data_IF_662382635920
#
_entry.id   IF_662382635920
#
_cell.length_a   1.000
_cell.length_b   1.000
_cell.length_c   1.000
_cell.angle_alpha   90.00
_cell.angle_beta   90.00
_cell.angle_gamma   90.00
#
_symmetry.space_group_name_H-M   'P 1'
#
loop_
_entity.id
_entity.type
_entity.pdbx_description
1 polymer ?
#
# COMPACT_ATOMS: atom_id res chain seq x y z
N UNK A 1 27.99 21.47 49.72
CA UNK A 1 28.65 21.96 48.31
C UNK A 1 27.95 20.78 47.61
N UNK A 2 26.98 22.10 46.70
CA UNK A 2 27.27 22.67 45.56
C UNK A 2 27.55 21.75 44.40
N UNK A 3 27.14 21.67 42.80
CA UNK A 3 26.68 22.42 42.37
C UNK A 3 25.83 21.60 41.01
N UNK A 4 24.15 22.07 41.07
CA UNK A 4 23.44 21.49 39.67
C UNK A 4 24.05 21.89 38.51
N UNK A 5 24.18 21.11 36.76
CA UNK A 5 24.08 21.68 35.70
C UNK A 5 22.72 22.01 35.33
N UNK A 6 22.42 23.39 35.55
CA UNK A 6 20.95 23.26 34.39
C UNK A 6 21.64 24.36 33.36
N UNK A 7 21.35 24.07 31.93
CA UNK A 7 21.23 25.00 31.02
C UNK A 7 19.90 25.56 31.05
N UNK A 8 20.19 26.85 31.08
CA UNK A 8 18.93 27.35 30.73
C UNK A 8 19.31 29.07 29.98
N UNK A 9 19.57 28.78 28.75
CA UNK A 9 19.59 30.24 27.58
C UNK A 9 19.59 31.50 28.45
N UNK A 10 20.36 32.04 28.44
CA UNK A 10 19.81 33.60 29.55
C UNK A 10 19.16 34.59 27.78
N UNK A 11 17.54 34.72 28.81
CA UNK A 11 17.49 36.63 28.34
C UNK A 11 17.16 36.99 27.81
N UNK A 12 15.84 37.17 27.70
CA UNK A 12 14.61 38.02 27.05
C UNK A 12 15.34 39.61 27.02
N UNK A 13 15.84 40.29 25.85
CA UNK A 13 16.77 41.03 25.82
C UNK A 13 15.52 42.43 25.60
N UNK A 14 14.70 42.65 26.75
CA UNK A 14 13.84 43.76 26.44
C UNK A 14 14.54 45.09 25.75
N UNK A 15 13.77 45.78 24.64
CA UNK A 15 14.36 46.93 23.43
C UNK A 15 14.45 47.97 24.72
N UNK A 16 15.54 48.13 24.77
CA UNK A 16 16.37 49.15 25.00
C UNK A 16 15.69 50.67 24.22
N UNK A 17 15.01 51.22 25.06
CA UNK A 17 14.88 52.44 24.32
C UNK A 17 15.87 53.54 24.40
N UNK A 18 16.75 53.06 23.29
CA UNK A 18 17.95 54.27 22.39
C UNK A 18 17.05 55.19 22.99
N UNK A 19 18.38 56.45 23.14
CA UNK A 19 17.64 57.95 22.92
C UNK A 19 18.16 57.75 21.47
N UNK A 20 16.71 58.99 21.02
CA UNK A 20 16.71 59.21 19.41
C UNK A 20 17.87 60.50 19.06
N UNK A 21 18.53 59.59 18.11
CA UNK A 21 19.35 60.04 17.52
C UNK A 21 18.85 60.23 16.10
N UNK A 22 18.82 61.86 15.85
CA UNK A 22 17.67 62.72 15.15
C UNK A 22 17.79 62.73 13.23
N UNK A 23 19.21 61.98 12.93
CA UNK A 23 19.55 62.38 11.56
C UNK A 23 18.69 60.46 10.90
N UNK A 24 18.29 59.90 11.10
CA UNK A 24 18.25 58.57 10.18
C UNK A 24 16.77 58.78 9.59
N UNK A 25 17.28 59.26 8.40
CA UNK A 25 15.71 59.56 7.26
C UNK A 25 15.48 57.82 6.86
N UNK A 26 15.61 56.92 7.62
CA UNK A 26 15.56 55.78 7.39
C UNK A 26 13.87 55.19 7.92
N UNK A 27 13.40 55.83 9.22
CA UNK A 27 11.99 55.69 9.32
C UNK A 27 10.97 55.48 8.48
N UNK A 28 10.88 56.68 7.54
CA UNK A 28 9.96 56.71 6.10
C UNK A 28 10.22 54.51 5.97
N UNK A 29 11.28 54.34 5.87
CA UNK A 29 11.84 52.97 5.18
C UNK A 29 11.13 51.65 5.65
N UNK A 30 11.09 51.86 6.98
CA UNK A 30 10.70 51.02 7.62
C UNK A 30 9.59 50.79 8.08
N UNK A 31 8.71 52.35 7.89
CA UNK A 31 7.25 52.13 7.99
C UNK A 31 6.53 51.82 6.57
N UNK A 32 7.29 52.21 5.54
CA UNK A 32 7.07 51.77 4.27
C UNK A 32 7.00 49.91 4.63
N UNK A 33 7.70 49.37 4.90
CA UNK A 33 7.78 48.01 5.70
C UNK A 33 6.94 47.90 6.57
N UNK A 34 6.31 48.76 6.83
CA UNK A 34 4.89 48.20 7.67
C UNK A 34 4.37 46.46 7.41
N UNK A 35 4.53 45.83 7.67
CA UNK A 35 3.78 44.61 7.61
C UNK A 35 2.87 44.89 8.46
N UNK A 36 1.10 45.19 8.33
CA UNK A 36 0.47 45.12 8.93
C UNK A 36 0.65 43.98 9.80
N UNK A 37 0.68 44.17 11.38
CA UNK A 37 0.43 42.31 11.99
C UNK A 37 -0.50 41.82 11.50
N UNK A 38 -1.53 42.38 11.38
CA UNK A 38 -3.08 41.64 10.79
C UNK A 38 -3.03 41.46 9.80
N UNK A 39 -2.19 41.73 8.96
CA UNK A 39 -1.96 41.59 7.53
C UNK A 39 -1.25 40.41 7.43
N UNK A 40 -0.19 40.42 8.48
CA UNK A 40 0.85 38.79 8.14
C UNK A 40 0.26 37.93 8.75
N UNK A 41 -0.42 37.95 9.44
CA UNK A 41 -1.69 36.98 10.55
C UNK A 41 -2.44 36.25 9.60
N UNK A 42 -3.25 37.36 8.57
CA UNK A 42 -3.95 36.87 7.14
C UNK A 42 -3.37 36.17 6.39
N UNK A 43 -2.02 36.33 5.91
CA UNK A 43 -1.19 35.62 5.10
C UNK A 43 -1.01 34.41 5.32
N UNK A 44 -0.61 33.95 6.95
CA UNK A 44 -0.08 32.99 7.65
C UNK A 44 -1.38 31.91 7.40
N UNK A 45 -2.14 32.37 8.31
CA UNK A 45 -3.58 31.90 7.86
C UNK A 45 -4.29 31.29 6.65
N UNK A 46 -3.76 32.12 5.70
CA UNK A 46 -4.07 31.73 3.75
C UNK A 46 -3.31 30.27 3.89
N UNK A 47 -1.75 30.40 4.02
CA UNK A 47 -0.60 29.57 3.83
C UNK A 47 -1.60 28.51 4.85
N UNK A 48 -1.72 28.27 5.97
CA UNK A 48 -2.27 27.20 6.71
C UNK A 48 -3.63 26.45 5.60
N UNK A 49 -4.21 27.00 5.51
CA UNK A 49 -5.42 26.76 4.69
C UNK A 49 -4.89 26.07 3.36
N UNK A 50 -4.43 26.67 2.41
CA UNK A 50 -3.35 25.60 1.31
C UNK A 50 -2.80 24.47 1.88
N UNK A 51 -2.06 24.38 2.83
CA UNK A 51 -1.32 23.52 2.58
C UNK A 51 -2.34 22.38 3.75
N UNK A 52 -3.35 23.11 4.48
CA UNK A 52 -4.60 21.76 5.08
C UNK A 52 -5.15 21.11 3.59
N UNK A 53 -5.56 22.22 2.14
CA UNK A 53 -6.45 21.66 1.55
C UNK A 53 -5.28 21.00 0.51
N UNK A 54 -4.04 21.17 0.19
CA UNK A 54 -3.22 20.08 -0.30
C UNK A 54 -3.07 18.71 0.64
N UNK A 55 -2.69 18.69 1.49
CA UNK A 55 -2.57 17.41 2.39
C UNK A 55 -4.32 16.87 2.47
N UNK A 56 -5.20 17.62 2.58
CA UNK A 56 -6.06 16.71 2.08
C UNK A 56 -5.94 16.07 1.22
N UNK A 57 -5.76 16.57 -0.18
CA UNK A 57 -6.30 16.11 -1.23
C UNK A 57 -5.10 14.84 -1.23
N UNK A 58 -3.56 15.30 -0.96
CA UNK A 58 -3.04 13.96 -0.78
C UNK A 58 -3.52 12.81 -0.24
N UNK A 59 -4.36 13.16 0.90
CA UNK A 59 -4.99 11.93 2.17
C UNK A 59 -5.60 11.15 0.93
N UNK A 60 -7.16 11.85 0.11
CA UNK A 60 -8.08 11.62 -0.46
C UNK A 60 -7.03 10.62 -1.72
N UNK A 61 -6.22 10.63 -2.41
CA UNK A 61 -5.63 10.15 -2.99
C UNK A 61 -5.20 8.68 -2.55
N UNK A 62 -4.37 8.48 -1.20
CA UNK A 62 -3.78 7.30 -0.51
C UNK A 62 -4.91 6.80 -0.56
N UNK A 63 -6.27 7.64 0.40
CA UNK A 63 -7.17 6.63 0.65
C UNK A 63 -8.07 6.21 -0.71
N UNK A 64 -7.99 6.71 -1.62
CA UNK A 64 -9.09 6.09 -2.57
C UNK A 64 -7.82 4.60 -3.02
N UNK A 65 -6.89 5.11 -3.42
CA UNK A 65 -5.77 3.82 -3.72
C UNK A 65 -6.05 2.44 -2.88
N UNK A 66 -6.04 2.93 -1.43
CA UNK A 66 -5.67 1.78 -0.38
C UNK A 66 -7.18 1.08 -0.09
N UNK A 67 -8.75 1.66 -0.65
CA UNK A 67 -9.51 1.62 -0.58
C UNK A 67 -9.81 0.38 -1.80
N UNK A 68 -9.24 1.05 -3.09
CA UNK A 68 -9.07 0.10 -4.02
C UNK A 68 -8.57 -1.52 -4.12
N UNK A 69 -7.20 -1.26 -2.79
CA UNK A 69 -6.65 -2.40 -2.83
C UNK A 69 -7.54 -3.19 -1.67
N UNK A 70 -7.68 -2.81 -0.96
CA UNK A 70 -9.05 -3.54 0.20
C UNK A 70 -10.06 -4.50 0.11
N UNK A 71 -10.59 -3.96 -1.24
CA UNK A 71 -11.62 -4.42 -2.17
C UNK A 71 -11.31 -5.53 -2.87
N UNK A 72 -9.92 -5.36 -3.97
CA UNK A 72 -9.77 -5.94 -4.50
C UNK A 72 -9.12 -7.72 -3.73
N UNK A 73 -7.96 -7.17 -2.73
CA UNK A 73 -7.53 -8.45 -1.77
C UNK A 73 -8.81 -9.13 -1.35
N UNK A 74 -9.74 -8.51 -0.66
CA UNK A 74 -11.06 -9.04 -0.17
C UNK A 74 -11.80 -9.97 -1.66
N UNK A 75 -11.96 -9.34 -3.04
CA UNK A 75 -12.40 -10.60 -3.95
C UNK A 75 -10.84 -11.63 -4.48
N UNK A 76 -9.72 -11.30 -4.01
CA UNK A 76 -9.31 -12.53 -3.98
C UNK A 76 -9.17 -13.41 -2.64
N UNK A 77 -9.49 -13.04 -1.70
CA UNK A 77 -9.81 -13.77 -0.64
C UNK A 77 -10.98 -14.67 -0.88
N UNK A 78 -12.05 -14.04 -1.46
CA UNK A 78 -13.29 -14.87 -1.44
C UNK A 78 -13.06 -15.77 -3.23
N UNK A 79 -12.16 -15.75 -3.87
CA UNK A 79 -11.98 -16.60 -4.68
C UNK A 79 -11.01 -17.66 -3.95
N UNK A 80 -10.47 -17.98 -3.11
CA UNK A 80 -9.72 -18.27 -2.61
C UNK A 80 -10.92 -19.55 -1.38
N UNK A 81 -11.86 -18.78 -1.03
CA UNK A 81 -12.57 -19.43 -0.04
C UNK A 81 -13.48 -19.91 -0.79
N UNK A 82 -13.69 -19.56 -2.34
CA UNK A 82 -14.77 -20.48 -3.41
C UNK A 82 -14.05 -22.12 -3.70
N UNK A 83 -12.90 -21.52 -3.51
CA UNK A 83 -11.75 -23.10 -3.50
C UNK A 83 -11.82 -23.77 -2.63
N UNK A 84 -11.79 -22.99 -1.39
CA UNK A 84 -11.40 -24.27 -0.45
C UNK A 84 -13.05 -24.49 -0.07
N UNK A 85 -13.82 -23.90 -0.34
CA UNK A 85 -15.04 -24.46 -0.36
C UNK A 85 -15.16 -25.48 -1.51
N UNK A 86 -15.00 -26.00 -2.64
CA UNK A 86 -14.85 -26.53 -3.32
C UNK A 86 -14.03 -28.10 -3.08
N UNK A 87 -13.53 -28.16 -2.15
CA UNK A 87 -12.59 -29.23 -1.65
C UNK A 87 -13.49 -29.62 -0.24
N UNK A 88 -13.86 -30.87 -1.09
CA UNK A 88 -14.90 -31.80 0.06
C UNK A 88 -13.74 -32.73 0.83
N UNK A 89 -12.45 -33.37 -0.07
CA UNK A 89 -11.75 -33.98 0.83
C UNK A 89 -10.55 -33.04 2.11
N UNK A 90 -10.53 -33.93 2.99
CA UNK A 90 -9.11 -33.02 3.64
C UNK A 90 -8.22 -33.16 3.52
N UNK A 91 -7.46 -34.05 2.53
CA UNK A 91 -6.46 -34.14 1.77
C UNK A 91 -6.52 -33.94 0.08
N UNK A 92 -7.66 -32.88 -0.03
CA UNK A 92 -8.16 -32.58 -1.38
C UNK A 92 -7.13 -31.15 -1.82
N UNK A 93 -6.68 -31.15 -2.96
CA UNK A 93 -6.14 -30.52 -3.58
C UNK A 93 -6.88 -29.21 -4.36
N UNK A 94 -6.58 -28.07 -4.49
CA UNK A 94 -6.85 -27.34 -5.56
C UNK A 94 -5.92 -26.18 -6.30
N UNK A 95 -6.01 -26.09 -8.02
CA UNK A 95 -4.61 -25.04 -7.97
C UNK A 95 -5.34 -23.39 -7.65
N UNK A 96 -4.45 -22.76 -6.64
CA UNK A 96 -4.60 -21.35 -6.93
C UNK A 96 -4.71 -20.56 -8.40
N UNK A 97 -5.69 -19.61 -8.36
CA UNK A 97 -5.80 -18.65 -9.70
C UNK A 97 -4.83 -17.88 -10.17
N UNK A 98 -4.61 -17.78 -11.01
CA UNK A 98 -3.30 -16.84 -11.56
C UNK A 98 -3.80 -15.59 -11.11
N UNK A 99 -4.81 -14.61 -11.32
CA UNK A 99 -5.22 -13.77 -10.90
C UNK A 99 -4.89 -13.20 -9.12
N UNK A 100 -4.77 -14.02 -8.60
CA UNK A 100 -4.60 -14.06 -7.45
C UNK A 100 -2.90 -13.96 -6.68
N UNK A 101 -2.34 -15.06 -7.59
CA UNK A 101 -1.32 -14.96 -7.63
C UNK A 101 -0.27 -13.45 -8.20
N UNK A 102 -0.86 -13.32 -9.34
CA UNK A 102 -0.20 -11.43 -9.79
C UNK A 102 -0.87 -10.52 -8.71
N UNK A 103 -1.39 -10.83 -8.54
CA UNK A 103 -2.36 -9.49 -7.50
C UNK A 103 -1.09 -9.80 -5.76
N UNK A 104 -0.59 -10.95 -5.43
CA UNK A 104 -0.04 -11.21 -4.22
C UNK A 104 1.25 -10.44 -4.73
N UNK A 105 1.41 -10.92 -6.07
CA UNK A 105 3.25 -10.64 -6.30
C UNK A 105 3.48 -9.30 -6.41
N UNK A 106 1.99 -8.57 -7.27
CA UNK A 106 1.91 -7.07 -7.23
C UNK A 106 2.27 -6.10 -6.10
N UNK A 107 1.52 -6.64 -5.38
CA UNK A 107 0.53 -5.91 -3.73
C UNK A 107 1.97 -6.25 -2.73
N UNK A 108 2.79 -7.03 -2.94
CA UNK A 108 3.74 -7.75 -2.12
C UNK A 108 3.41 -8.38 -0.72
N UNK A 109 1.87 -9.42 -0.89
CA UNK A 109 1.61 -9.70 0.22
C UNK A 109 2.11 -11.09 0.36
N UNK A 110 3.04 -11.03 1.39
CA UNK A 110 3.56 -12.25 2.21
C UNK A 110 2.57 -12.98 3.06
N UNK A 111 3.22 -14.19 2.53
CA UNK A 111 2.20 -15.69 3.35
C UNK A 111 3.04 -15.81 4.21
N UNK A 112 3.05 -16.00 5.92
CA UNK A 112 4.20 -16.20 6.67
C UNK A 112 5.17 -15.94 6.67
N UNK A 113 5.69 -14.82 6.38
CA UNK A 113 6.79 -14.25 6.07
C UNK A 113 7.50 -14.36 4.78
N UNK A 114 6.85 -15.22 3.87
CA UNK A 114 7.29 -15.67 2.06
C UNK A 114 6.36 -14.96 0.95
N UNK A 115 7.31 -14.45 0.23
CA UNK A 115 7.27 -14.28 -1.00
C UNK A 115 5.49 -15.08 -1.52
N UNK A 116 4.83 -14.79 -2.04
CA UNK A 116 4.07 -15.68 -2.85
C UNK A 116 5.03 -16.63 -4.01
N UNK A 117 5.75 -16.07 -4.21
CA UNK A 117 6.82 -16.82 -5.40
C UNK A 117 7.84 -18.30 -4.26
N UNK A 118 7.66 -17.66 -3.09
CA UNK A 118 8.97 -18.67 -2.42
C UNK A 118 7.77 -19.89 -1.40
N UNK A 119 6.58 -18.86 -1.30
CA UNK A 119 5.71 -20.31 -0.77
C UNK A 119 5.23 -21.33 -1.16
N UNK A 120 4.82 -21.00 -2.91
CA UNK A 120 4.48 -21.89 -3.99
C UNK A 120 5.99 -22.83 -4.17
N UNK A 121 7.02 -22.87 -3.93
CA UNK A 121 7.96 -23.50 -4.12
C UNK A 121 8.32 -24.21 -3.16
N UNK A 122 7.58 -23.95 -1.41
CA UNK A 122 8.12 -24.50 -0.28
C UNK A 122 6.91 -25.70 -0.14
N UNK A 123 5.84 -25.37 -0.41
CA UNK A 123 4.53 -26.18 -0.20
C UNK A 123 4.09 -27.33 -0.85
N UNK A 124 5.22 -28.02 -2.11
CA UNK A 124 4.77 -29.17 -2.49
C UNK A 124 5.21 -29.98 -1.35
N UNK A 125 4.68 -31.33 -1.90
CA UNK A 125 4.70 -32.25 -1.05
C UNK A 125 6.23 -33.12 -1.77
N UNK A 126 6.92 -33.65 -0.57
CA UNK A 126 8.67 -34.31 -1.18
C UNK A 126 8.27 -35.06 -2.51
N UNK A 127 7.17 -35.96 -2.97
CA UNK A 127 7.07 -36.24 -3.88
C UNK A 127 6.81 -35.66 -4.73
N UNK A 128 6.07 -34.24 -5.09
CA UNK A 128 5.90 -33.17 -5.79
C UNK A 128 7.13 -32.32 -6.22
N UNK A 129 7.62 -31.95 -5.44
CA UNK A 129 8.75 -31.44 -5.21
C UNK A 129 9.85 -31.74 -6.60
N UNK A 130 10.23 -32.99 -5.78
CA UNK A 130 11.12 -33.58 -6.97
C UNK A 130 11.00 -33.48 -8.41
N UNK A 131 9.76 -33.85 -8.72
CA UNK A 131 9.06 -34.02 -9.89
C UNK A 131 8.62 -32.74 -10.46
N UNK A 132 8.38 -31.66 -9.69
CA UNK A 132 8.33 -30.69 -10.03
C UNK A 132 9.84 -29.67 -10.49
N UNK A 133 11.09 -29.99 -9.72
CA UNK A 133 12.46 -29.55 -9.83
C UNK A 133 12.76 -30.18 -11.17
N UNK A 134 12.25 -31.52 -11.51
CA UNK A 134 13.07 -32.19 -12.54
C UNK A 134 13.00 -31.73 -13.98
N UNK A 135 11.29 -30.97 -13.73
CA UNK A 135 10.25 -30.31 -15.11
C UNK A 135 11.18 -29.13 -15.06
N UNK A 136 10.98 -28.25 -13.88
CA UNK A 136 11.87 -27.32 -14.17
C UNK A 136 13.33 -27.02 -14.13
N UNK A 137 14.10 -27.95 -14.34
CA UNK A 137 15.40 -28.43 -14.31
C UNK A 137 15.59 -28.57 -16.08
N UNK A 138 14.48 -29.57 -16.90
CA UNK A 138 14.31 -29.09 -17.97
C UNK A 138 13.78 -28.04 -18.70
N UNK A 139 13.18 -27.49 -18.33
CA UNK A 139 12.60 -26.05 -18.79
C UNK A 139 13.97 -25.13 -18.79
N UNK A 140 14.72 -24.97 -18.12
CA UNK A 140 16.31 -24.42 -17.90
C UNK A 140 17.31 -24.66 -19.12
N UNK A 141 17.06 -25.53 -19.61
CA UNK A 141 18.26 -26.77 -20.57
C UNK A 141 18.83 -27.43 -19.91
N UNK A 142 19.03 -27.96 -19.07
CA UNK A 142 19.34 -29.33 -18.56
C UNK A 142 18.39 -30.31 -18.83
N UNK A 143 19.67 -32.03 -19.40
CA UNK A 143 19.31 -32.64 -20.10
C UNK A 143 18.27 -33.79 -18.90
N UNK A 144 17.56 -33.48 -18.24
CA UNK A 144 17.29 -34.74 -17.49
C UNK A 144 15.96 -35.10 -18.33
N UNK A 145 15.79 -36.14 -18.65
CA UNK A 145 14.43 -37.06 -19.27
C UNK A 145 13.42 -36.60 -17.95
N UNK A 146 12.66 -35.80 -18.16
CA UNK A 146 11.33 -35.79 -16.95
C UNK A 146 10.25 -36.17 -17.55
N UNK A 147 9.52 -37.40 -17.86
CA UNK A 147 9.15 -37.94 -18.87
C UNK A 147 7.89 -38.30 -17.19
N UNK A 148 8.53 -39.14 -16.59
CA UNK A 148 8.09 -40.03 -15.31
C UNK A 148 7.43 -38.78 -13.92
N UNK A 149 8.49 -37.52 -13.84
CA UNK A 149 7.91 -36.48 -13.30
C UNK A 149 6.53 -35.89 -14.00
N UNK A 150 6.48 -35.69 -15.25
CA UNK A 150 5.49 -34.90 -16.05
C UNK A 150 4.10 -35.56 -15.79
N UNK A 151 4.28 -37.44 -16.32
CA UNK A 151 3.28 -37.92 -15.59
C UNK A 151 2.82 -37.79 -13.98
N UNK A 152 3.78 -38.07 -13.33
CA UNK A 152 3.23 -37.60 -11.71
C UNK A 152 2.48 -36.04 -11.64
N UNK A 153 3.16 -35.30 -12.01
CA UNK A 153 2.64 -33.91 -11.73
C UNK A 153 1.14 -34.05 -12.60
N UNK A 154 0.99 -34.11 -14.16
CA UNK A 154 -0.54 -34.65 -14.45
C UNK A 154 -1.32 -35.36 -13.54
N UNK A 155 -0.85 -36.47 -13.48
CA UNK A 155 -2.02 -37.17 -12.35
C UNK A 155 -2.49 -36.42 -10.76
N UNK A 156 -1.51 -36.31 -10.28
CA UNK A 156 -1.56 -34.57 -9.07
C UNK A 156 -2.51 -34.32 -9.81
N UNK A 157 -2.56 -33.34 -11.04
CA UNK A 157 -3.25 -32.51 -10.95
C UNK A 157 -4.76 -33.00 -11.85
N UNK A 158 -4.47 -34.18 -12.28
CA UNK A 158 -6.19 -34.70 -12.74
C UNK A 158 -6.64 -35.11 -11.22
N UNK A 159 -5.86 -35.83 -10.08
CA UNK A 159 -6.89 -36.32 -9.17
C UNK A 159 -7.20 -35.12 -8.33
N UNK A 160 -6.46 -33.79 -8.87
CA UNK A 160 -7.28 -32.54 -7.73
C UNK A 160 -7.92 -32.05 -8.85
N UNK A 161 -8.88 -32.38 -9.83
CA UNK A 161 -9.74 -32.42 -10.99
C UNK A 161 -9.40 -31.05 -11.60
N UNK A 162 -7.92 -30.49 -11.87
CA UNK A 162 -7.31 -29.58 -12.41
C UNK A 162 -7.02 -29.42 -13.50
N UNK A 163 -7.71 -28.75 -14.68
CA UNK A 163 -7.55 -28.93 -16.22
C UNK A 163 -6.61 -28.12 -17.06
N UNK A 164 -5.82 -28.39 -17.75
CA UNK A 164 -4.86 -27.39 -18.56
C UNK A 164 -5.85 -27.28 -19.93
N UNK A 165 -5.91 -26.30 -20.15
CA UNK A 165 -6.81 -25.75 -21.60
C UNK A 165 -7.95 -27.05 -21.77
N UNK A 166 -8.90 -26.57 -20.56
CA UNK A 166 -9.99 -27.31 -20.76
C UNK A 166 -9.64 -29.23 -20.77
N UNK A 167 -8.84 -29.97 -21.15
CA UNK A 167 -8.85 -31.29 -20.83
C UNK A 167 -7.87 -31.59 -19.95
N UNK A 168 -7.89 -33.12 -19.35
CA UNK A 168 -7.47 -33.71 -18.16
C UNK A 168 -5.86 -32.99 -18.57
N UNK A 169 -5.12 -33.24 -17.07
CA UNK A 169 -3.66 -33.00 -17.46
C UNK A 169 -2.81 -34.09 -17.77
N UNK A 170 -3.33 -34.82 -17.79
CA UNK A 170 -2.90 -36.49 -18.52
C UNK A 170 -2.97 -36.39 -19.91
N UNK A 171 -4.60 -36.04 -20.52
CA UNK A 171 -4.90 -36.45 -21.72
C UNK A 171 -4.72 -34.79 -22.80
N UNK A 172 -4.19 -33.82 -22.02
CA UNK A 172 -3.40 -32.66 -22.58
C UNK A 172 -1.74 -32.97 -22.69
N UNK A 173 -1.37 -33.35 -21.88
CA UNK A 173 0.08 -34.10 -21.56
C UNK A 173 0.62 -34.95 -22.80
N UNK A 174 -0.37 -35.74 -23.18
CA UNK A 174 -0.08 -36.72 -24.38
C UNK A 174 -0.63 -35.52 -26.03
N UNK A 175 -1.31 -35.00 -25.81
CA UNK A 175 -1.10 -34.03 -27.04
C UNK A 175 0.00 -33.21 -27.04
N UNK A 176 0.68 -32.73 -26.16
CA UNK A 176 1.94 -32.12 -26.41
C UNK A 176 3.32 -32.98 -26.75
N UNK A 177 2.80 -34.29 -26.81
CA UNK A 177 4.01 -34.91 -27.09
C UNK A 177 4.60 -35.02 -28.54
N UNK A 178 5.52 -34.29 -28.83
CA UNK A 178 5.89 -34.37 -29.79
C UNK A 178 6.72 -36.19 -30.85
N UNK A 179 7.09 -36.00 -32.40
CA UNK A 179 6.91 -37.24 -32.94
C UNK A 179 7.59 -37.73 -32.67
N UNK A 180 8.96 -37.50 -31.83
CA UNK A 180 10.15 -38.25 -31.54
C UNK A 180 9.82 -38.95 -29.68
N UNK A 181 8.86 -38.39 -28.81
CA UNK A 181 8.25 -38.51 -27.88
C UNK A 181 8.99 -37.72 -27.20
N UNK A 182 9.29 -36.51 -27.45
CA UNK A 182 9.84 -35.77 -26.20
C UNK A 182 8.92 -34.45 -26.44
N UNK A 183 8.97 -33.21 -25.16
CA UNK A 183 7.93 -32.86 -25.05
C UNK A 183 8.54 -30.69 -25.01
N UNK A 184 7.88 -29.80 -25.36
CA UNK A 184 8.06 -28.62 -25.83
C UNK A 184 8.60 -28.33 -24.24
N UNK A 185 9.83 -27.30 -24.39
CA UNK A 185 9.86 -26.35 -22.88
C UNK A 185 8.57 -25.47 -22.73
N UNK A 186 7.98 -25.33 -23.42
CA UNK A 186 6.69 -24.20 -23.21
C UNK A 186 5.15 -25.32 -22.46
N UNK A 187 5.74 -26.23 -22.98
CA UNK A 187 4.56 -27.51 -22.41
C UNK A 187 4.93 -28.06 -21.23
N UNK A 188 6.15 -28.06 -20.88
CA UNK A 188 7.13 -28.64 -19.74
C UNK A 188 7.01 -27.49 -18.78
N UNK A 189 6.65 -25.93 -19.10
CA UNK A 189 6.58 -24.93 -18.28
C UNK A 189 5.28 -24.97 -17.59
N UNK A 190 4.30 -24.94 -18.73
CA UNK A 190 3.27 -24.62 -18.31
C UNK A 190 2.27 -25.58 -17.39
N UNK A 191 3.16 -27.18 -17.34
CA UNK A 191 2.93 -28.27 -16.29
C UNK A 191 3.78 -27.95 -15.11
N UNK A 192 4.73 -27.53 -15.40
CA UNK A 192 5.31 -27.11 -14.07
C UNK A 192 4.28 -25.84 -13.26
N UNK A 193 3.55 -24.47 -14.07
CA UNK A 193 3.15 -23.49 -13.47
C UNK A 193 1.94 -24.41 -12.70
N UNK A 194 1.41 -25.14 -13.28
CA UNK A 194 0.25 -25.74 -12.41
C UNK A 194 -0.03 -26.29 -11.57
N UNK A 195 1.19 -27.25 -11.59
CA UNK A 195 1.66 -27.98 -10.59
C UNK A 195 2.49 -27.82 -9.18
N UNK A 196 2.95 -26.48 -9.31
CA UNK A 196 3.30 -25.19 -8.33
C UNK A 196 2.23 -24.78 -7.70
N UNK A 197 0.92 -24.40 -8.58
CA UNK A 197 -0.22 -23.87 -7.98
C UNK A 197 -0.88 -25.00 -7.26
N UNK A 198 -0.48 -26.28 -6.97
CA UNK A 198 -1.44 -27.05 -6.67
C UNK A 198 -1.59 -27.21 -4.92
N UNK A 199 -2.08 -26.31 -4.29
CA UNK A 199 -2.01 -26.44 -2.33
C UNK A 199 -3.15 -26.87 -2.31
N UNK A 200 -2.96 -27.13 -1.04
CA UNK A 200 -3.71 -28.04 0.18
C UNK A 200 -4.41 -27.24 0.69
N UNK A 201 -5.66 -27.63 1.49
CA UNK A 201 -6.50 -26.87 2.03
C UNK A 201 -6.01 -26.20 3.59
N UNK A 202 -4.93 -26.50 3.83
CA UNK A 202 -4.09 -25.75 5.19
C UNK A 202 -3.47 -24.62 4.45
N UNK A 203 -3.06 -24.86 3.20
CA UNK A 203 -2.07 -23.70 2.46
C UNK A 203 -2.51 -22.57 1.64
N UNK A 204 -3.94 -22.65 1.62
CA UNK A 204 -5.29 -22.19 0.62
C UNK A 204 -5.41 -21.27 1.82
N UNK A 205 -5.98 -22.12 3.06
CA UNK A 205 -6.23 -21.46 4.22
C UNK A 205 -5.30 -20.18 4.58
N UNK A 206 -3.50 -20.34 4.65
CA UNK A 206 -2.82 -19.34 4.44
C UNK A 206 -2.76 -18.44 3.65
N UNK A 207 -3.23 -18.74 2.56
CA UNK A 207 -3.09 -17.77 1.44
C UNK A 207 -4.03 -16.51 1.41
N UNK A 208 -5.27 -17.33 2.04
CA UNK A 208 -6.18 -16.53 1.97
C UNK A 208 -6.23 -15.57 3.60
N UNK A 209 -5.81 -16.38 4.80
CA UNK A 209 -5.15 -15.53 5.95
C UNK A 209 -4.52 -14.13 5.74
N UNK A 210 -3.66 -14.26 4.77
CA UNK A 210 -2.50 -12.99 4.45
C UNK A 210 -3.13 -12.35 3.69
N UNK A 211 -4.41 -12.97 2.65
CA UNK A 211 -5.31 -11.52 2.00
C UNK A 211 -6.22 -11.24 2.71
N UNK A 212 -6.67 -11.62 3.57
CA UNK A 212 -7.29 -11.08 4.63
C UNK A 212 -7.05 -9.74 5.43
N UNK A 213 -5.95 -10.13 5.95
CA UNK A 213 -4.79 -9.36 7.17
C UNK A 213 -4.64 -8.22 6.12
N UNK A 214 -4.21 -8.63 4.60
CA UNK A 214 -3.81 -7.64 3.59
C UNK A 214 -5.34 -6.28 4.02
N UNK A 215 -6.25 -7.16 3.50
CA UNK A 215 -6.98 -6.21 3.48
C UNK A 215 -7.76 -5.21 4.39
N UNK A 216 -7.97 -6.12 5.45
CA UNK A 216 -7.75 -5.74 7.04
C UNK A 216 -7.36 -4.16 7.60
N UNK A 217 -5.56 -4.44 6.96
CA UNK A 217 -4.52 -3.43 7.06
C UNK A 217 -5.27 -2.19 6.04
N UNK A 218 -5.54 -2.40 4.93
CA UNK A 218 -5.46 -1.12 3.75
C UNK A 218 -7.07 -0.98 4.49
N UNK A 219 -7.83 -1.28 5.14
CA UNK A 219 -8.99 -1.15 4.96
C UNK A 219 -9.04 0.24 6.68
N UNK A 220 -7.94 -0.32 7.55
CA UNK A 220 -7.90 0.46 8.87
C UNK A 220 -7.00 1.36 8.78
N UNK A 221 -6.55 1.68 7.32
CA UNK A 221 -5.53 2.87 7.32
C UNK A 221 -6.31 3.77 6.47
N UNK A 222 -7.41 3.41 5.43
CA UNK A 222 -8.58 4.33 5.15
C UNK A 222 -9.64 4.86 6.27
N UNK A 223 -10.08 4.01 7.39
CA UNK A 223 -11.04 4.08 8.43
C UNK A 223 -10.07 5.29 9.66
N UNK A 224 -8.53 5.40 9.98
CA UNK A 224 -7.42 6.45 10.16
C UNK A 224 -7.77 7.36 9.60
N UNK A 225 -7.00 6.88 8.39
CA UNK A 225 -7.19 8.63 7.26
C UNK A 225 -8.42 9.62 7.16
N UNK A 226 -9.78 8.97 7.26
CA UNK A 226 -10.45 9.31 7.34
C UNK A 226 -10.92 10.18 8.40
N UNK A 227 -10.75 9.62 10.18
CA UNK A 227 -10.88 10.32 11.22
C UNK A 227 -9.30 11.62 10.75
N UNK A 228 -8.83 11.19 10.41
CA UNK A 228 -7.53 12.98 10.04
C UNK A 228 -8.11 13.52 9.46
N UNK A 229 -8.76 13.12 8.49
CA UNK A 229 -9.16 14.30 7.48
C UNK A 229 -10.84 15.14 8.16
N UNK A 230 -11.61 14.31 8.89
CA UNK A 230 -12.52 15.52 9.75
C UNK A 230 -11.22 15.96 10.72
N UNK A 231 -10.57 16.01 11.34
CA UNK A 231 -9.95 16.61 12.50
C UNK A 231 -9.58 17.92 11.39
N UNK A 232 -8.50 17.36 9.92
CA UNK A 232 -7.91 18.76 9.40
C UNK A 232 -8.98 19.74 8.95
N UNK A 233 -10.19 19.22 8.36
CA UNK A 233 -11.73 20.00 8.10
C UNK A 233 -11.90 21.08 9.43
N UNK A 234 -12.30 19.93 10.47
CA UNK A 234 -12.47 20.90 11.85
C UNK A 234 -11.75 22.11 12.00
N UNK A 235 -9.95 21.44 11.92
CA UNK A 235 -9.04 22.73 12.50
C UNK A 235 -9.00 23.97 10.98
N UNK A 236 -8.68 23.40 9.89
CA UNK A 236 -9.77 24.77 8.59
C UNK A 236 -10.94 25.37 8.96
N UNK A 237 -11.88 25.06 9.69
CA UNK A 237 -12.94 25.84 9.86
C UNK A 237 -12.47 26.98 10.55
N UNK A 238 -11.85 26.20 11.83
CA UNK A 238 -11.62 27.11 12.85
C UNK A 238 -10.60 28.04 12.36
N UNK A 239 -9.44 27.82 11.30
CA UNK A 239 -8.57 28.60 10.93
C UNK A 239 -9.64 29.95 10.05
N UNK A 240 -10.87 29.31 9.27
CA UNK A 240 -11.25 30.24 8.71
C UNK A 240 -12.15 31.36 9.58
N UNK A 241 -12.73 30.89 10.55
CA UNK A 241 -13.20 31.49 11.58
C UNK A 241 -12.36 32.96 12.24
N UNK A 242 -11.13 32.39 12.54
CA UNK A 242 -10.20 32.92 13.17
C UNK A 242 -9.73 34.55 11.89
N UNK A 243 -9.56 33.81 10.14
CA UNK A 243 -9.05 34.70 9.45
C UNK A 243 -10.33 35.84 9.55
N UNK A 244 -11.91 35.79 9.76
CA UNK A 244 -12.69 36.19 9.42
C UNK A 244 -13.04 37.29 10.69
N UNK A 245 -12.64 36.45 11.92
CA UNK A 245 -12.55 37.71 13.00
C UNK A 245 -11.45 38.86 12.85
N UNK A 246 -10.06 38.27 12.27
CA UNK A 246 -8.74 39.16 11.82
C UNK A 246 -9.18 40.40 10.80
N UNK A 247 -9.83 39.98 9.73
CA UNK A 247 -10.43 40.50 8.61
C UNK A 247 -11.45 41.95 9.40
N UNK A 248 -12.12 41.43 10.20
CA UNK A 248 -13.38 42.30 11.25
C UNK A 248 -12.36 42.86 11.87
N UNK A 249 -11.59 42.79 12.97
CA UNK A 249 -10.82 43.67 13.36
C UNK A 249 -9.66 44.46 12.44
N UNK A 250 -9.61 44.14 11.39
CA UNK A 250 -8.46 45.03 10.85
C UNK A 250 -9.37 46.10 9.68
N UNK A 251 -10.77 45.68 9.79
CA UNK A 251 -11.65 46.43 9.00
C UNK A 251 -12.28 47.53 9.81
N UNK A 252 -12.19 47.33 11.47
CA UNK A 252 -13.01 48.33 12.05
C UNK A 252 -11.64 49.03 12.70
N UNK A 253 -10.88 48.62 12.42
CA UNK A 253 -8.82 49.39 13.54
C UNK A 253 -8.89 50.52 12.35
N UNK A 254 -8.98 50.51 10.94
CA UNK A 254 -9.24 51.16 9.66
C UNK A 254 -10.15 52.20 9.84
N UNK A 255 -11.45 51.79 10.23
CA UNK A 255 -12.71 52.84 10.43
C UNK A 255 -12.33 53.38 11.82
N UNK A 256 -11.79 52.90 12.49
CA UNK A 256 -11.54 54.15 13.51
C UNK A 256 -10.08 54.86 13.44
N UNK A 257 -9.18 54.88 12.81
CA UNK A 257 -8.40 55.58 12.38
C UNK A 257 -8.52 56.20 10.91
N UNK A 258 -9.43 56.11 10.24
CA UNK A 258 -10.42 56.82 9.49
C UNK A 258 -11.20 58.12 10.03
N UNK A 259 -12.11 57.59 11.06
CA UNK A 259 -12.55 58.47 12.00
C UNK A 259 -11.76 59.36 12.95
N UNK A 260 -10.26 58.81 13.20
CA UNK A 260 -9.95 60.14 14.14
C UNK A 260 -8.93 60.80 13.46
N UNK A 261 -9.06 61.16 11.78
CA UNK A 261 -7.79 61.97 11.12
C UNK A 261 -9.13 62.98 10.65
N UNK A 262 -10.67 62.78 11.04
CA UNK A 262 -11.19 63.86 10.77
C UNK A 262 -11.69 64.60 11.75
#
# INVERSE_FOLDING_TARGET
MNTTVNQTTPGVNALTTGAADSSDNNDYLRAARNYSLLGQAITTMEEVMLLFTELSNAKFAQMSKKMEVSRDAAEMANKVEALLASITDPNGKASLPEDVIEYMRKNGVAINGKSIDEFLRDDADLDSRWALNNIHSYTIGHTYFCLDSAQAIAKNLDDAGVKIDGQKASDWLKNQENVDGSYSKEAMAKLFSNGRQLLGRADLTAVKSALETFSGRASDFVQQSQLKMQQLIQNFNTAVTMANSLQSMNAESTKSIAQAIR
#
